data_IF_922587568559
#
_entry.id   IF_922587568559
#
_cell.length_a   1.000
_cell.length_b   1.000
_cell.length_c   1.000
_cell.angle_alpha   90.00
_cell.angle_beta   90.00
_cell.angle_gamma   90.00
#
_symmetry.space_group_name_H-M   'P 1'
#
loop_
_entity.id
_entity.type
_entity.pdbx_description
1 polymer ?
#
# COMPACT_ATOMS: atom_id res chain seq x y z
N UNK A 1 31.16 -5.09 1.63
CA UNK A 1 31.49 -3.99 2.47
C UNK A 1 30.52 -3.42 3.54
N UNK A 2 30.79 -3.22 4.74
CA UNK A 2 29.12 -2.43 5.50
C UNK A 2 28.54 -1.58 4.82
N UNK A 3 29.82 -0.58 4.19
CA UNK A 3 29.52 0.90 3.42
C UNK A 3 28.55 0.68 1.97
N UNK A 4 28.50 -0.82 1.37
CA UNK A 4 27.55 -0.98 0.21
C UNK A 4 26.45 -2.10 1.06
N UNK A 5 26.60 -2.16 2.09
CA UNK A 5 25.28 -2.68 2.77
C UNK A 5 24.33 -1.80 3.22
N UNK A 6 24.66 -0.31 4.07
CA UNK A 6 24.01 0.90 4.00
C UNK A 6 23.36 1.33 3.04
N UNK A 7 24.39 1.45 2.01
CA UNK A 7 23.97 2.18 0.52
C UNK A 7 22.97 1.38 0.06
N UNK A 8 22.64 -0.09 -0.16
CA UNK A 8 21.88 -0.79 -0.46
C UNK A 8 20.43 -0.89 0.39
N UNK A 9 20.90 -0.45 1.85
CA UNK A 9 19.63 -0.98 2.55
C UNK A 9 18.92 0.73 2.36
N UNK A 10 19.43 1.69 1.96
CA UNK A 10 19.03 3.10 2.10
C UNK A 10 18.26 3.36 0.46
N UNK A 11 18.72 2.48 -0.22
CA UNK A 11 18.01 2.62 -1.70
C UNK A 11 18.67 0.89 -2.34
N UNK A 12 17.98 0.45 -2.55
CA UNK A 12 17.76 -0.67 -3.20
C UNK A 12 18.33 -0.49 -4.33
N UNK A 13 18.18 0.26 -5.76
CA UNK A 13 18.62 0.32 -6.43
C UNK A 13 20.26 -0.10 -6.94
N UNK A 14 21.30 0.23 -5.88
CA UNK A 14 22.24 -0.06 -5.79
C UNK A 14 22.85 -1.86 -5.81
N UNK A 15 21.09 -2.19 -5.23
CA UNK A 15 21.31 -3.94 -5.18
C UNK A 15 21.79 -4.09 -7.01
N UNK A 16 22.85 -4.75 -7.19
CA UNK A 16 22.75 -5.57 -8.57
C UNK A 16 21.45 -7.06 -8.56
N UNK A 17 20.37 -6.60 -8.84
CA UNK A 17 18.98 -7.23 -8.57
C UNK A 17 18.71 -8.54 -9.88
N UNK A 18 19.65 -9.46 -9.96
CA UNK A 18 19.31 -10.41 -11.28
C UNK A 18 18.54 -11.38 -11.50
N UNK A 19 17.44 -11.04 -10.84
CA UNK A 19 16.69 -12.08 -10.15
C UNK A 19 15.25 -11.51 -10.00
N UNK A 20 14.28 -10.78 -10.66
CA UNK A 20 13.44 -10.07 -10.18
C UNK A 20 12.19 -10.63 -9.62
N UNK A 21 12.04 -11.90 -9.84
CA UNK A 21 10.87 -13.18 -9.51
C UNK A 21 11.35 -13.43 -7.60
N UNK A 22 12.70 -13.64 -7.57
CA UNK A 22 13.20 -13.40 -5.89
C UNK A 22 12.91 -12.38 -5.42
N UNK A 23 12.68 -11.03 -5.83
CA UNK A 23 12.58 -9.50 -5.23
C UNK A 23 10.90 -10.27 -5.06
N UNK A 24 10.26 -10.18 -5.71
CA UNK A 24 8.78 -10.31 -5.45
C UNK A 24 8.39 -11.30 -4.75
N UNK A 25 8.83 -12.61 -4.75
CA UNK A 25 8.76 -13.59 -3.46
C UNK A 25 8.84 -13.09 -2.43
N UNK A 26 10.16 -12.67 -2.33
CA UNK A 26 10.52 -11.82 -0.76
C UNK A 26 9.66 -10.87 -0.24
N UNK A 27 9.57 -10.30 -1.23
CA UNK A 27 8.16 -9.02 -0.67
C UNK A 27 6.61 -9.78 -0.32
N UNK A 28 6.74 -10.45 -1.20
CA UNK A 28 5.39 -10.83 -0.94
C UNK A 28 5.07 -11.84 0.32
N UNK A 29 6.39 -12.43 0.87
CA UNK A 29 6.44 -13.45 1.46
C UNK A 29 6.81 -12.95 2.96
N UNK A 30 7.48 -11.26 2.84
CA UNK A 30 7.92 -10.58 4.52
C UNK A 30 6.63 -9.52 4.69
N UNK A 31 5.59 -9.59 3.52
CA UNK A 31 4.46 -8.58 3.18
C UNK A 31 3.31 -9.62 4.06
N UNK A 32 3.25 -10.95 3.69
CA UNK A 32 2.31 -11.66 4.88
C UNK A 32 2.97 -12.34 6.14
N UNK A 33 4.37 -12.12 6.28
CA UNK A 33 4.61 -12.26 7.70
C UNK A 33 4.56 -10.75 8.88
N UNK A 34 4.38 -9.26 7.83
CA UNK A 34 3.71 -8.40 8.14
C UNK A 34 2.53 -8.18 8.87
N UNK A 35 1.67 -8.76 7.87
CA UNK A 35 0.49 -8.89 8.42
C UNK A 35 0.03 -10.33 9.65
N UNK A 36 0.79 -10.86 9.19
CA UNK A 36 0.97 -12.09 10.93
C UNK A 36 1.06 -11.10 11.91
N UNK A 37 2.28 -10.43 12.28
CA UNK A 37 2.75 -9.61 13.20
C UNK A 37 1.71 -8.84 13.90
N UNK A 38 0.86 -8.53 12.70
CA UNK A 38 -0.15 -6.87 13.13
C UNK A 38 -1.81 -8.08 14.05
N UNK A 39 -1.80 -9.48 14.01
CA UNK A 39 -2.49 -10.15 14.50
C UNK A 39 -2.00 -10.94 15.93
N UNK A 40 -0.58 -11.44 15.79
CA UNK A 40 0.34 -11.61 16.59
C UNK A 40 0.75 -11.00 17.68
N UNK A 41 1.12 -10.13 17.54
CA UNK A 41 1.66 -9.07 18.55
C UNK A 41 1.21 -8.06 18.84
N UNK A 42 -0.44 -7.41 17.86
CA UNK A 42 -0.97 -6.23 18.34
C UNK A 42 -2.32 -6.39 19.13
N UNK A 43 -2.40 -6.39 20.40
CA UNK A 43 -3.22 -6.58 21.55
C UNK A 43 -4.38 -6.08 20.53
N UNK A 44 -5.75 -6.55 20.38
CA UNK A 44 -7.06 -6.11 19.75
C UNK A 44 -7.29 -6.25 18.32
N UNK A 45 -6.79 -6.53 17.17
CA UNK A 45 -7.09 -6.24 15.86
C UNK A 45 -7.61 -7.32 15.37
N UNK A 46 -8.89 -7.42 14.93
CA UNK A 46 -9.80 -8.65 14.09
C UNK A 46 -9.12 -8.86 12.40
N UNK A 47 -9.33 -10.15 12.73
CA UNK A 47 -9.16 -10.86 11.26
C UNK A 47 -9.05 -10.27 9.90
N UNK A 48 -10.22 -9.31 9.75
CA UNK A 48 -10.29 -7.85 8.56
C UNK A 48 -9.13 -7.53 8.71
N UNK A 49 -8.05 -7.13 9.68
CA UNK A 49 -7.52 -6.50 9.48
C UNK A 49 -5.64 -7.22 9.14
N UNK A 50 -5.63 -8.43 8.84
CA UNK A 50 -4.86 -9.11 8.73
C UNK A 50 -4.44 -8.81 6.85
N UNK A 51 -5.77 -9.01 6.46
CA UNK A 51 -5.65 -8.92 4.79
C UNK A 51 -5.25 -7.56 4.32
N UNK A 52 -5.73 -6.56 4.98
CA UNK A 52 -4.97 -4.74 4.87
C UNK A 52 -3.82 -5.15 5.50
N UNK A 53 -3.46 -5.03 6.30
CA UNK A 53 -1.78 -4.68 6.74
C UNK A 53 -1.05 -5.95 5.89
N UNK A 54 -1.38 -6.97 5.53
CA UNK A 54 -0.48 -7.80 4.59
C UNK A 54 -0.57 -7.17 2.92
N UNK A 55 -1.74 -6.53 2.53
CA UNK A 55 -1.48 -5.55 1.95
C UNK A 55 -0.97 -4.20 1.55
N UNK A 56 -0.89 -3.77 2.89
CA UNK A 56 0.01 -2.45 2.83
C UNK A 56 1.63 -3.16 3.08
N UNK A 57 2.06 -4.09 3.76
CA UNK A 57 3.53 -4.76 3.93
C UNK A 57 3.86 -5.13 2.11
N UNK A 58 3.16 -5.67 1.45
CA UNK A 58 3.43 -5.67 0.44
C UNK A 58 3.53 -4.46 -0.61
N UNK A 59 2.60 -3.55 -0.24
CA UNK A 59 2.75 -2.49 -1.29
C UNK A 59 3.99 -1.45 -0.60
N UNK A 60 4.01 -1.68 0.80
CA UNK A 60 5.71 -1.03 1.34
C UNK A 60 6.70 -1.61 0.62
N UNK A 61 6.79 -2.96 0.48
CA UNK A 61 7.62 -3.50 0.47
C UNK A 61 8.24 -3.68 -1.68
N UNK A 62 7.26 -2.92 -2.17
CA UNK A 62 6.83 -2.63 -3.40
C UNK A 62 8.02 -1.23 -3.55
N UNK A 63 7.04 0.05 -3.48
CA UNK A 63 7.64 1.20 -2.71
C UNK A 63 9.35 0.85 -2.40
N UNK A 64 9.45 0.23 -1.36
CA UNK A 64 10.91 0.66 -0.98
C UNK A 64 11.89 -0.31 -2.18
N UNK A 65 11.18 -1.17 -2.49
CA UNK A 65 12.48 -1.78 -4.00
C UNK A 65 12.68 -0.59 -4.91
N UNK A 66 11.70 -0.29 -5.45
CA UNK A 66 11.52 1.09 -6.38
C UNK A 66 12.13 2.45 -6.47
N UNK A 67 11.83 2.71 -5.10
CA UNK A 67 11.93 4.18 -4.44
C UNK A 67 13.02 4.41 -2.96
N UNK A 68 13.50 3.27 -2.54
CA UNK A 68 14.47 3.45 -1.64
C UNK A 68 13.52 3.37 -0.13
N UNK A 69 14.34 3.71 1.00
CA UNK A 69 13.86 3.63 2.28
C UNK A 69 12.99 4.99 2.69
N UNK A 70 13.24 6.17 2.24
CA UNK A 70 12.47 7.15 2.73
C UNK A 70 10.91 7.28 2.38
N UNK A 71 11.08 6.67 0.22
CA UNK A 71 9.39 7.17 0.18
C UNK A 71 8.60 6.11 0.58
N UNK A 72 9.48 4.40 0.99
CA UNK A 72 8.49 3.76 1.59
C UNK A 72 8.31 3.96 2.85
N UNK A 73 9.04 4.65 3.91
CA UNK A 73 8.80 5.46 5.31
C UNK A 73 7.68 6.33 4.87
N UNK A 74 7.62 7.08 4.32
CA UNK A 74 6.73 8.85 3.71
C UNK A 74 4.98 7.88 3.81
N UNK A 75 5.27 6.65 2.33
CA UNK A 75 3.92 6.04 2.28
C UNK A 75 3.59 5.68 3.66
N UNK A 76 4.34 4.78 4.48
CA UNK A 76 3.70 3.65 5.34
C UNK A 76 2.95 4.93 6.35
N UNK A 77 3.90 6.26 6.66
CA UNK A 77 3.18 7.39 8.05
C UNK A 77 1.87 7.93 6.97
N UNK A 78 2.11 8.44 5.75
CA UNK A 78 0.89 8.68 5.00
C UNK A 78 -0.39 8.04 5.77
N UNK A 79 -0.18 6.28 5.32
CA UNK A 79 -1.27 5.64 4.84
C UNK A 79 -1.58 5.49 6.71
N UNK A 80 -0.99 5.73 7.63
CA UNK A 80 -1.51 5.30 8.88
C UNK A 80 -1.91 6.61 9.20
N UNK A 81 -1.81 7.59 8.99
CA UNK A 81 -2.65 8.99 9.44
C UNK A 81 -3.84 9.33 8.31
N UNK A 82 -3.60 9.31 7.13
CA UNK A 82 -4.54 9.46 6.19
C UNK A 82 -6.07 9.23 6.00
N UNK A 83 -6.95 8.15 6.96
CA UNK A 83 -8.21 8.29 7.33
C UNK A 83 -7.88 9.25 8.78
N UNK A 84 -7.24 8.89 9.59
CA UNK A 84 -7.32 10.02 10.65
C UNK A 84 -7.49 11.17 10.18
N UNK A 85 -6.98 11.92 9.39
CA UNK A 85 -6.95 13.08 9.00
C UNK A 85 -7.89 13.45 8.21
N UNK A 86 -8.42 13.01 7.92
CA UNK A 86 -10.22 13.12 7.23
C UNK A 86 -11.06 13.08 8.35
N UNK A 87 -10.74 12.01 9.27
CA UNK A 87 -12.29 12.04 10.21
C UNK A 87 -11.93 13.38 11.55
N UNK A 88 -10.44 13.56 11.49
CA UNK A 88 -10.07 15.06 12.15
C UNK A 88 -10.84 16.49 11.54
N UNK A 89 -10.85 16.61 9.83
CA UNK A 89 -11.37 17.30 9.37
C UNK A 89 -12.65 17.70 9.14
N UNK A 90 -13.82 16.07 9.48
CA UNK A 90 -14.99 16.14 9.24
C UNK A 90 -15.56 16.30 10.83
N UNK A 91 -14.78 15.98 12.04
CA UNK A 91 -14.88 16.37 13.61
C UNK A 91 -15.04 18.03 13.22
N UNK A 92 -14.31 18.77 12.43
CA UNK A 92 -14.21 20.18 12.70
C UNK A 92 -14.80 21.07 12.31
N UNK A 93 -14.96 20.77 10.94
CA UNK A 93 -16.25 21.37 10.22
C UNK A 93 -17.65 20.60 10.51
N UNK A 94 -17.54 20.02 11.23
CA UNK A 94 -19.50 19.23 11.52
C UNK A 94 -19.20 19.91 13.92
N UNK A 95 -18.47 20.31 13.97
CA UNK A 95 -18.08 20.61 15.73
C UNK A 95 -18.48 19.40 16.30
N UNK A 96 -18.12 17.91 15.53
CA UNK A 96 -18.50 16.95 16.48
C UNK A 96 -17.33 15.86 16.76
N UNK A 97 -17.52 15.10 17.81
CA UNK A 97 -16.21 14.54 18.44
C UNK A 97 -15.58 13.57 17.64
N UNK A 98 -14.46 13.47 17.32
CA UNK A 98 -13.30 12.80 16.51
C UNK A 98 -14.19 10.82 16.19
N UNK A 99 -14.77 10.42 17.76
CA UNK A 99 -15.13 9.19 17.01
C UNK A 99 -16.68 9.08 16.83
N UNK A 100 -17.42 10.23 16.76
CA UNK A 100 -18.37 11.02 16.12
C UNK A 100 -18.86 10.92 14.68
N UNK A 101 -17.03 11.75 14.14
CA UNK A 101 -16.87 11.66 12.85
C UNK A 101 -16.28 10.41 11.94
N UNK A 102 -16.05 9.25 12.59
CA UNK A 102 -15.62 7.93 11.89
C UNK A 102 -16.68 7.11 11.20
N UNK A 103 -18.16 7.34 12.14
CA UNK A 103 -19.38 7.69 12.09
C UNK A 103 -20.20 7.65 11.20
N UNK A 104 -19.99 9.45 10.67
CA UNK A 104 -20.66 10.24 9.92
C UNK A 104 -20.48 9.68 8.41
N UNK A 105 -21.39 9.94 7.85
CA UNK A 105 -21.81 9.59 6.44
C UNK A 105 -20.91 9.94 5.54
N UNK A 106 -19.82 11.58 5.72
CA UNK A 106 -19.14 11.92 4.48
C UNK A 106 -17.66 10.85 5.21
N UNK A 107 -17.46 9.95 5.91
CA UNK A 107 -16.35 9.05 6.26
C UNK A 107 -16.90 7.68 5.06
N UNK A 108 -18.02 7.68 5.16
CA UNK A 108 -18.76 6.18 4.36
C UNK A 108 -18.47 6.44 2.40
N UNK A 109 -19.23 7.86 2.37
CA UNK A 109 -18.85 8.39 0.98
C UNK A 109 -17.23 8.72 0.67
N UNK A 110 -16.38 9.43 1.67
CA UNK A 110 -14.86 9.29 1.42
C UNK A 110 -14.41 7.49 1.03
N UNK A 111 -15.10 6.52 1.86
CA UNK A 111 -14.19 5.24 1.67
C UNK A 111 -14.65 4.66 0.65
N UNK A 112 -16.05 4.89 0.30
CA UNK A 112 -16.36 4.53 -1.24
C UNK A 112 -15.91 4.98 -2.39
N UNK A 113 -15.44 6.08 -2.46
CA UNK A 113 -14.91 7.18 -3.46
C UNK A 113 -13.57 6.40 -3.80
N UNK A 114 -12.66 5.86 -2.38
CA UNK A 114 -11.64 5.39 -2.70
C UNK A 114 -11.43 4.19 -3.26
N UNK A 115 -12.58 3.54 -2.70
CA UNK A 115 -12.60 2.06 -3.40
C UNK A 115 -13.20 1.83 -5.02
N UNK A 116 -14.01 2.99 -5.17
CA UNK A 116 -14.39 3.18 -6.72
C UNK A 116 -12.85 3.60 -7.28
N UNK A 117 -12.22 4.58 -7.24
CA UNK A 117 -11.09 4.63 -7.17
C UNK A 117 -10.04 3.91 -7.52
N UNK A 118 -10.18 2.55 -6.46
CA UNK A 118 -9.15 2.01 -6.57
C UNK A 118 -9.52 0.76 -7.81
N UNK A 119 -10.63 0.24 -7.79
CA UNK A 119 -11.37 -0.56 -8.94
C UNK A 119 -11.25 -0.03 -9.88
N UNK A 120 -11.71 0.88 -10.35
CA UNK A 120 -11.51 1.76 -11.69
C UNK A 120 -10.04 1.65 -12.45
N UNK A 121 -8.84 2.16 -11.13
CA UNK A 121 -7.25 2.52 -11.63
C UNK A 121 -7.07 0.90 -11.83
N UNK A 122 -7.23 -0.53 -11.17
CA UNK A 122 -7.22 -1.73 -11.38
C UNK A 122 -7.72 -2.19 -13.35
N UNK A 123 -8.96 -1.25 -13.20
CA UNK A 123 -10.15 -2.02 -14.55
C UNK A 123 -9.05 -1.65 -15.87
N UNK A 124 -8.77 -0.26 -15.69
CA UNK A 124 -7.83 0.44 -16.70
C UNK A 124 -6.85 -0.29 -16.82
N UNK A 125 -5.68 -0.77 -15.98
CA UNK A 125 -4.85 -1.87 -15.90
C UNK A 125 -4.83 -2.66 -17.11
N UNK A 126 -5.89 -3.42 -17.01
CA UNK A 126 -6.25 -4.83 -17.28
C UNK A 126 -6.75 -4.16 -18.75
N UNK A 127 -7.68 -3.27 -18.90
CA UNK A 127 -8.09 -3.00 -20.63
C UNK A 127 -7.15 -2.48 -21.17
N UNK A 128 -5.96 -1.88 -20.63
CA UNK A 128 -4.49 -1.32 -21.51
C UNK A 128 -4.42 -2.86 -21.82
N UNK A 129 -3.98 -3.56 -20.69
CA UNK A 129 -3.59 -4.91 -21.40
C UNK A 129 -3.21 -5.93 -22.01
N UNK A 130 -5.16 -6.16 -22.38
CA UNK A 130 -5.96 -6.60 -23.45
C UNK A 130 -5.78 -5.57 -25.01
N UNK A 131 -5.96 -4.74 -24.97
CA UNK A 131 -5.83 -3.55 -25.79
C UNK A 131 -4.86 -3.66 -26.59
N UNK A 132 -3.83 -3.55 -25.81
CA UNK A 132 -2.30 -3.58 -26.57
C UNK A 132 -1.57 -5.47 -26.78
N UNK A 133 -2.02 -6.27 -25.95
CA UNK A 133 -2.43 -7.10 -26.99
C UNK A 133 -2.87 -7.41 -28.11
N UNK A 134 -4.43 -7.21 -28.55
CA UNK A 134 -5.08 -6.91 -29.85
C UNK A 134 -4.09 -6.22 -30.81
N UNK A 135 -3.98 -5.28 -30.63
CA UNK A 135 -2.65 -4.38 -31.62
C UNK A 135 -1.49 -5.16 -31.75
N UNK A 136 -0.72 -5.88 -30.99
CA UNK A 136 0.40 -6.92 -31.48
C UNK A 136 -0.11 -7.79 -32.11
N UNK A 137 -1.58 -8.51 -31.94
CA UNK A 137 -2.25 -9.52 -32.94
C UNK A 137 -2.74 -8.99 -34.55
N UNK A 138 -2.83 -8.60 -34.55
CA UNK A 138 -3.11 -6.82 -36.02
C UNK A 138 -1.73 -6.69 -36.70
N UNK A 139 -0.56 -6.12 -36.10
CA UNK A 139 0.18 -6.16 -36.91
C UNK A 139 1.04 -7.46 -37.55
N UNK A 140 0.76 -8.85 -37.61
CA UNK A 140 1.50 -10.15 -38.09
C UNK A 140 0.08 -10.39 -39.25
#
# INVERSE_FOLDING_TARGET
>A
SVKYFFKCLWSPRNLEIYDSKKAIFLIAFVGVLFGFAHIAFAESWSEGKFAQATAGGIILGWVYLRFGFVASLLIHWATNYFIFSYATFISQINSISIENAFNHSLMSTLELLLLASGVLSVGMLFLHRYCSKRESSLEV
#
